data_IF_688123380003
#
_entry.id   IF_688123380003
#
_cell.length_a   1.000
_cell.length_b   1.000
_cell.length_c   1.000
_cell.angle_alpha   90.00
_cell.angle_beta   90.00
_cell.angle_gamma   90.00
#
_symmetry.space_group_name_H-M   'P 1'
#
loop_
_entity.id
_entity.type
_entity.pdbx_description
1 polymer ?
#
# COMPACT_ATOMS: atom_id res chain seq x y z
N UNK A 1 11.65 -2.56 -5.78
CA UNK A 1 10.90 -2.29 -5.11
C UNK A 1 9.80 -3.03 -4.57
N UNK A 2 9.10 -2.74 -3.26
CA UNK A 2 8.39 -3.55 -2.40
C UNK A 2 6.90 -2.48 -3.11
N UNK A 3 5.43 -3.06 -3.49
CA UNK A 3 4.54 -2.49 -2.97
C UNK A 3 3.55 -3.12 -2.33
N UNK A 4 2.33 -2.44 -0.99
CA UNK A 4 2.02 -3.14 -0.39
C UNK A 4 0.92 -2.76 -0.58
N UNK A 5 -0.01 -3.65 -0.83
CA UNK A 5 -1.95 -3.43 -0.50
C UNK A 5 -2.49 -4.62 -0.94
N UNK A 6 -4.17 -4.31 0.43
CA UNK A 6 -4.86 -4.92 0.68
C UNK A 6 -4.93 -6.00 -0.30
N UNK A 7 -5.31 -5.86 -1.26
CA UNK A 7 -5.43 -6.96 -2.69
C UNK A 7 -4.43 -6.44 -3.82
N UNK A 8 -3.39 -6.95 -3.09
CA UNK A 8 -2.23 -6.52 -3.93
C UNK A 8 -2.27 -8.01 -5.38
N UNK A 9 -2.60 -9.17 -4.45
CA UNK A 9 -2.86 -10.18 -4.96
C UNK A 9 -3.36 -10.68 -6.11
N UNK A 10 -4.57 -9.81 -6.12
CA UNK A 10 -5.45 -9.88 -7.22
C UNK A 10 -4.99 -8.42 -7.87
N UNK A 11 -5.18 -7.34 -7.78
CA UNK A 11 -4.23 -5.82 -8.26
C UNK A 11 -3.06 -6.74 -9.09
N UNK A 12 -1.84 -6.78 -8.74
CA UNK A 12 -1.03 -7.05 -9.45
C UNK A 12 -1.51 -7.92 -11.04
N UNK A 13 -2.11 -8.58 -11.11
CA UNK A 13 -2.41 -9.54 -12.24
C UNK A 13 -2.89 -8.50 -13.99
N UNK A 14 -3.43 -7.28 -13.43
CA UNK A 14 -3.44 -6.54 -14.39
C UNK A 14 -2.83 -4.88 -14.76
N UNK A 15 -1.53 -4.86 -13.61
CA UNK A 15 -0.74 -3.91 -13.52
C UNK A 15 -0.26 -3.29 -14.39
N UNK A 16 0.17 -4.02 -15.41
CA UNK A 16 1.40 -3.67 -16.78
C UNK A 16 0.08 -3.13 -17.53
N UNK A 17 -1.36 -4.08 -17.85
CA UNK A 17 -1.92 -2.97 -18.81
C UNK A 17 -2.33 -1.80 -18.49
N UNK A 18 -2.97 -1.91 -16.56
CA UNK A 18 -3.47 -0.86 -16.74
C UNK A 18 -2.34 0.18 -16.86
N UNK A 19 -1.35 0.38 -16.20
CA UNK A 19 -0.17 1.53 -16.42
C UNK A 19 0.23 1.57 -18.17
N UNK A 20 -0.02 1.18 -19.22
CA UNK A 20 -0.22 0.95 -20.43
C UNK A 20 -1.64 1.56 -21.06
N UNK A 21 -2.44 1.44 -20.54
CA UNK A 21 -4.02 2.01 -21.46
C UNK A 21 -3.60 3.11 -22.03
N UNK A 22 -4.12 3.29 -22.95
CA UNK A 22 -3.81 4.25 -24.12
C UNK A 22 -5.43 5.30 -23.68
N UNK A 23 -6.35 5.23 -23.24
CA UNK A 23 -7.11 5.94 -22.57
C UNK A 23 -6.66 6.84 -21.63
N UNK A 24 -6.05 5.75 -20.83
CA UNK A 24 -5.56 6.98 -18.95
C UNK A 24 -4.08 6.88 -19.55
N UNK A 25 -3.02 7.23 -20.09
CA UNK A 25 -1.23 6.31 -19.84
C UNK A 25 -0.83 6.93 -18.44
N UNK A 26 -0.97 6.46 -17.77
CA UNK A 26 -0.19 6.95 -16.28
C UNK A 26 1.19 6.80 -15.95
N UNK A 27 2.21 5.96 -17.25
CA UNK A 27 3.30 6.24 -17.41
C UNK A 27 3.85 6.34 -18.89
N UNK A 28 5.32 6.76 -19.44
CA UNK A 28 5.31 7.15 -20.17
C UNK A 28 6.22 5.76 -21.05
N UNK A 29 6.60 5.39 -22.09
CA UNK A 29 7.01 4.56 -22.74
C UNK A 29 8.41 4.38 -22.37
N UNK A 30 9.42 5.01 -21.26
CA UNK A 30 10.54 5.04 -20.86
C UNK A 30 10.17 4.07 -19.69
N UNK A 31 9.33 5.23 -18.76
CA UNK A 31 9.46 4.61 -17.68
C UNK A 31 8.34 3.27 -17.75
N UNK A 32 7.94 2.97 -18.61
CA UNK A 32 7.36 1.21 -19.08
C UNK A 32 7.88 0.30 -19.05
N UNK A 33 9.23 0.70 -19.79
CA UNK A 33 10.51 -0.10 -20.05
C UNK A 33 11.58 -0.19 -18.67
N UNK A 34 11.73 0.57 -18.04
CA UNK A 34 12.70 0.67 -16.83
C UNK A 34 11.57 -0.41 -15.79
N UNK A 35 10.39 -0.21 -16.28
CA UNK A 35 9.71 -0.90 -15.10
C UNK A 35 9.89 -2.46 -15.20
N UNK A 36 9.37 -3.08 -16.37
CA UNK A 36 9.75 -3.87 -16.82
C UNK A 36 11.12 -4.75 -16.75
N UNK A 37 12.45 -3.56 -16.23
CA UNK A 37 13.27 -4.44 -15.69
C UNK A 37 13.48 -4.48 -14.11
N UNK A 38 12.50 -3.72 -13.30
CA UNK A 38 12.80 -3.62 -11.95
C UNK A 38 11.45 -3.97 -11.84
N UNK A 39 10.62 -5.70 -11.51
CA UNK A 39 9.57 -5.38 -11.23
C UNK A 39 8.94 -5.59 -9.77
N UNK A 40 7.99 -4.75 -9.29
CA UNK A 40 7.34 -4.52 -8.00
C UNK A 40 7.47 -5.90 -7.34
N UNK A 41 8.20 -6.32 -6.52
CA UNK A 41 7.18 -7.03 -5.32
C UNK A 41 5.93 -6.92 -4.75
N UNK A 42 4.73 -7.78 -4.66
CA UNK A 42 3.77 -7.31 -4.61
C UNK A 42 3.63 -7.86 -3.17
N UNK A 43 2.99 -7.27 -1.80
CA UNK A 43 3.32 -8.24 -0.83
C UNK A 43 1.28 -7.39 -0.42
N UNK A 44 0.58 -8.58 0.68
CA UNK A 44 -0.52 -8.26 1.17
C UNK A 44 0.12 -7.87 2.70
N UNK A 45 -0.70 -6.73 3.16
CA UNK A 45 -0.17 -6.16 4.58
C UNK A 45 -0.62 -7.59 5.75
N UNK A 46 -0.09 -7.62 6.91
CA UNK A 46 -0.11 -9.06 7.26
C UNK A 46 -1.78 -9.12 8.10
N UNK A 47 -2.23 -8.52 8.64
CA UNK A 47 -3.02 -8.78 9.00
C UNK A 47 -4.54 -9.46 7.91
N UNK A 48 -4.66 -8.09 6.65
CA UNK A 48 -5.38 -9.21 5.66
C UNK A 48 -4.88 -9.64 4.76
N UNK A 49 -3.54 -10.39 4.78
CA UNK A 49 -3.43 -11.58 4.33
C UNK A 49 -4.32 -13.02 4.59
N UNK A 50 -4.53 -13.17 6.49
CA UNK A 50 -5.30 -14.13 6.32
C UNK A 50 -6.90 -14.01 5.98
N UNK A 51 -6.77 -13.19 5.48
CA UNK A 51 -8.26 -13.08 5.02
C UNK A 51 -8.48 -13.78 3.55
N UNK A 52 -7.47 -14.21 2.85
CA UNK A 52 -7.24 -14.72 1.49
C UNK A 52 -6.91 -15.76 1.24
N UNK A 53 -7.22 -16.33 -0.25
CA UNK A 53 -6.91 -18.09 0.11
C UNK A 53 -5.64 -18.54 0.00
N UNK A 54 -5.39 -19.48 0.19
CA UNK A 54 -4.19 -19.78 1.10
C UNK A 54 -3.14 -20.05 0.48
N UNK A 55 -3.20 -20.10 -0.64
CA UNK A 55 -2.20 -19.73 -2.11
C UNK A 55 -1.46 -18.41 -1.45
N UNK A 56 -2.18 -17.56 -1.06
CA UNK A 56 -1.26 -16.07 -0.95
C UNK A 56 -0.90 -15.32 0.28
N UNK A 57 -0.77 -16.87 1.18
CA UNK A 57 0.12 -17.08 2.69
C UNK A 57 1.62 -17.04 2.37
N UNK A 58 2.43 -17.56 0.91
CA UNK A 58 3.15 -17.71 0.70
C UNK A 58 3.89 -17.03 -0.44
N UNK A 59 2.92 -16.64 -1.33
CA UNK A 59 3.15 -15.75 -2.06
C UNK A 59 3.21 -14.54 -2.09
N UNK A 60 2.31 -13.71 -1.12
CA UNK A 60 2.32 -11.88 -0.93
C UNK A 60 2.77 -12.02 0.65
N UNK A 61 3.63 -12.66 1.23
CA UNK A 61 3.66 -12.73 2.75
C UNK A 61 4.96 -12.11 2.85
N UNK A 62 4.94 -10.99 3.52
CA UNK A 62 6.27 -10.27 4.26
C UNK A 62 7.41 -11.13 5.09
N UNK A 63 6.77 -12.10 5.64
CA UNK A 63 7.38 -12.94 6.02
C UNK A 63 8.45 -13.97 5.79
N UNK A 64 8.18 -14.14 4.62
CA UNK A 64 8.76 -15.20 3.08
C UNK A 64 9.61 -14.09 1.93
N UNK A 65 9.60 -13.06 2.37
CA UNK A 65 9.85 -11.87 1.35
C UNK A 65 12.01 -11.43 1.73
N UNK A 66 12.62 -11.53 0.90
CA UNK A 66 13.99 -10.93 1.50
C UNK A 66 13.55 -9.63 1.40
N UNK A 67 14.42 -8.99 2.36
CA UNK A 67 15.13 -7.43 2.43
C UNK A 67 14.30 -6.01 2.79
N UNK A 68 12.79 -6.60 2.80
CA UNK A 68 11.58 -5.85 3.64
C UNK A 68 11.61 -6.15 5.30
N UNK A 69 12.53 -6.16 5.74
CA UNK A 69 13.06 -5.89 7.43
C UNK A 69 11.45 -7.01 8.27
N UNK A 70 11.00 -6.53 9.47
CA UNK A 70 9.93 -6.69 10.00
C UNK A 70 8.66 -5.91 9.95
N UNK A 71 8.18 -5.79 8.62
CA UNK A 71 7.26 -5.19 8.10
C UNK A 71 5.81 -5.34 8.60
N UNK A 72 5.04 -4.87 8.67
CA UNK A 72 3.61 -5.19 9.05
C UNK A 72 2.89 -4.87 7.90
N UNK A 73 3.13 -4.18 6.97
CA UNK A 73 1.94 -3.48 6.00
C UNK A 73 0.66 -3.08 6.39
N UNK A 74 0.51 -3.19 8.24
CA UNK A 74 -0.81 -2.45 8.43
C UNK A 74 -0.94 -0.93 9.43
N UNK A 75 0.77 -0.50 9.42
CA UNK A 75 0.61 0.64 10.07
C UNK A 75 -0.10 1.92 9.66
N UNK A 76 -1.13 2.02 8.25
CA UNK A 76 -1.20 3.23 7.24
C UNK A 76 -2.60 3.08 8.20
N UNK A 77 -3.05 1.73 8.61
CA UNK A 77 -4.80 1.66 8.52
C UNK A 77 -4.72 1.35 10.46
N UNK A 78 -3.60 0.83 10.80
CA UNK A 78 -3.67 0.92 12.73
C UNK A 78 -4.18 2.17 13.31
N UNK A 79 -3.29 2.85 12.95
CA UNK A 79 -3.17 4.72 13.39
C UNK A 79 -4.79 5.37 12.94
N UNK A 80 -5.79 4.40 12.31
CA UNK A 80 -7.16 5.08 11.80
C UNK A 80 -7.95 4.91 12.83
N UNK A 81 -7.71 3.84 13.65
CA UNK A 81 -8.54 3.96 15.25
C UNK A 81 -8.38 5.08 16.17
N UNK A 82 -7.45 5.75 16.61
CA UNK A 82 -6.79 6.83 16.85
C UNK A 82 -6.83 7.96 16.07
N UNK A 83 -6.71 8.04 15.36
CA UNK A 83 -6.99 9.57 14.48
C UNK A 83 -8.65 9.39 14.42
N UNK A 84 -9.79 8.55 14.26
CA UNK A 84 -10.92 8.77 14.14
C UNK A 84 -11.50 9.43 15.84
N UNK A 85 -10.51 9.16 16.95
CA UNK A 85 -10.76 9.44 18.16
C UNK A 85 -10.94 11.36 17.90
N UNK A 86 -9.83 11.34 17.16
CA UNK A 86 -9.59 12.66 17.63
C UNK A 86 -10.30 13.34 15.92
N UNK A 87 -11.30 12.86 15.20
CA UNK A 87 -11.77 13.76 14.13
C UNK A 87 -12.39 14.59 14.55
N UNK A 88 -12.92 14.13 15.70
CA UNK A 88 -14.61 15.43 16.15
C UNK A 88 -14.00 16.15 16.81
N UNK A 89 -13.00 16.46 17.69
CA UNK A 89 -12.05 17.17 18.60
C UNK A 89 -10.93 18.44 17.59
N UNK A 90 -10.52 18.10 16.44
CA UNK A 90 -10.02 18.60 15.76
C UNK A 90 -10.52 19.23 14.34
N UNK A 91 -12.03 19.01 14.16
CA UNK A 91 -12.88 19.58 13.48
C UNK A 91 -12.69 21.28 13.01
N UNK A 92 -12.67 21.93 14.05
CA UNK A 92 -12.52 23.42 13.99
C UNK A 92 -11.86 23.84 14.48
N UNK A 93 -10.14 23.35 14.42
CA UNK A 93 -9.28 23.68 15.00
C UNK A 93 -8.91 24.49 13.60
N UNK A 94 -8.04 25.51 13.53
CA UNK A 94 -7.27 26.17 12.60
C UNK A 94 -5.76 25.03 12.05
N UNK A 95 -5.28 25.54 10.52
CA UNK A 95 -4.42 24.38 9.91
C UNK A 95 -3.22 24.08 10.66
N UNK A 96 -2.61 24.85 11.56
CA UNK A 96 -1.31 25.25 12.33
C UNK A 96 -2.01 23.98 13.66
N UNK A 97 -2.94 24.54 13.99
CA UNK A 97 -3.42 23.96 15.69
C UNK A 97 -3.62 22.27 15.32
N UNK A 98 -4.86 22.71 14.52
CA UNK A 98 -5.09 20.92 13.63
C UNK A 98 -3.90 19.93 13.71
N UNK A 99 -2.75 20.18 13.04
CA UNK A 99 -1.13 19.76 12.74
C UNK A 99 -1.06 19.38 14.22
N UNK A 100 -0.52 20.27 14.45
CA UNK A 100 0.61 20.18 15.76
C UNK A 100 -0.40 19.46 16.87
N UNK A 101 -1.36 19.31 17.06
CA UNK A 101 -2.49 18.35 17.68
C UNK A 101 -2.75 16.91 17.13
N UNK A 102 -1.87 16.57 15.93
CA UNK A 102 -1.65 15.52 15.14
C UNK A 102 -0.69 14.76 15.78
N UNK A 103 0.58 15.47 15.38
CA UNK A 103 1.59 15.00 15.44
C UNK A 103 2.54 15.01 16.92
N UNK A 104 1.66 15.81 17.91
CA UNK A 104 2.24 15.65 19.60
C UNK A 104 2.44 14.59 19.40
#
# INVERSE_FOLDING_TARGET
IVISYDIACKYHIHFHDRIANPASPLMTRSHRTHLRTNEPIWLVPKFHLASHVDSCADNFSFNWTRNVGRTSGESVETIWANLNALATSTREMGYGHRKDTITD
#
